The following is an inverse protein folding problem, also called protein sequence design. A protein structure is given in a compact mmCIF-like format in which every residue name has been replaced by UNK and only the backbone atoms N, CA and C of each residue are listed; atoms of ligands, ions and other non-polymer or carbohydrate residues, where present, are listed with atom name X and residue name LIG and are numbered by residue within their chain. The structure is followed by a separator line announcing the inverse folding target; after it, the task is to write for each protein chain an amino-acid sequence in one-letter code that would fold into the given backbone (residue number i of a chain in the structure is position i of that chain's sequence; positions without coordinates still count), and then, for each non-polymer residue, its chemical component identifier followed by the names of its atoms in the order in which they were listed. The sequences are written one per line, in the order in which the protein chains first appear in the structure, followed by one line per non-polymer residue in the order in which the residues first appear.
data_IF_479997078618
#
_entry.id   IF_479997078618
#
_cell.length_a   1.000
_cell.length_b   1.000
_cell.length_c   1.000
_cell.angle_alpha   90.00
_cell.angle_beta   90.00
_cell.angle_gamma   90.00
#
_symmetry.space_group_name_H-M   'P 1'
#
loop_
_entity.id
_entity.type
_entity.pdbx_description
1 polymer ?
#
# COMPACT_ATOMS: atom_id res chain seq x y z
N UNK A 1 2.52 -3.01 49.79
CA UNK A 1 0.96 -4.17 49.53
C UNK A 1 0.40 -3.49 48.42
N UNK A 2 0.44 -4.94 47.72
CA UNK A 2 -0.30 -4.55 46.26
C UNK A 2 -1.43 -5.52 46.20
N UNK A 3 -2.62 -5.13 46.34
CA UNK A 3 -3.94 -5.62 46.18
C UNK A 3 -4.01 -6.01 44.60
N UNK A 4 -3.84 -7.43 44.48
CA UNK A 4 -4.02 -7.83 43.54
C UNK A 4 -5.72 -8.30 43.29
N UNK A 5 -6.37 -7.65 42.16
CA UNK A 5 -7.97 -7.92 41.99
C UNK A 5 -7.93 -8.93 41.19
N UNK A 6 -9.09 -10.17 41.98
CA UNK A 6 -8.87 -11.28 41.52
C UNK A 6 -10.43 -11.34 41.01
N UNK A 7 -10.39 -11.47 39.20
CA UNK A 7 -12.10 -11.36 38.52
C UNK A 7 -12.43 -12.82 38.50
N UNK A 8 -13.71 -12.87 38.73
CA UNK A 8 -14.09 -14.31 38.75
C UNK A 8 -14.59 -14.77 36.75
N UNK A 9 -13.49 -15.81 36.63
CA UNK A 9 -14.43 -16.61 35.43
C UNK A 9 -15.25 -17.05 35.22
N UNK A 10 -16.31 -16.43 34.15
CA UNK A 10 -17.45 -17.34 33.74
C UNK A 10 -17.28 -18.60 33.46
N UNK A 11 -18.42 -19.74 33.72
CA UNK A 11 -18.70 -20.67 33.70
C UNK A 11 -19.02 -21.27 32.80
N UNK A 12 -19.76 -20.37 31.57
CA UNK A 12 -20.71 -20.83 30.58
C UNK A 12 -20.50 -20.79 29.65
N UNK A 13 -19.10 -20.98 28.80
CA UNK A 13 -18.69 -21.20 27.67
C UNK A 13 -18.87 -22.67 27.17
N UNK A 14 -20.54 -22.89 26.31
CA UNK A 14 -20.42 -23.67 26.09
C UNK A 14 -20.16 -24.23 24.78
N UNK A 15 -19.30 -24.98 23.85
CA UNK A 15 -19.06 -24.91 22.52
C UNK A 15 -20.05 -25.23 21.12
N UNK A 16 -20.38 -24.84 20.66
CA UNK A 16 -21.43 -25.25 19.82
C UNK A 16 -21.01 -26.64 18.86
N UNK A 17 -22.38 -27.49 19.44
CA UNK A 17 -22.53 -29.07 18.43
C UNK A 17 -22.29 -29.01 16.90
N UNK A 18 -21.47 -29.89 16.70
CA UNK A 18 -21.36 -29.87 14.67
C UNK A 18 -22.47 -30.37 15.02
N UNK A 19 -23.09 -29.58 13.51
CA UNK A 19 -24.69 -30.38 13.20
C UNK A 19 -24.03 -31.38 12.05
N UNK A 20 -25.32 -32.31 12.05
CA UNK A 20 -24.49 -33.80 11.47
C UNK A 20 -25.00 -33.34 9.48
N UNK A 21 -23.53 -33.41 8.87
CA UNK A 21 -23.19 -33.39 7.91
C UNK A 21 -24.13 -34.31 6.66
N UNK A 22 -25.37 -33.82 6.02
CA UNK A 22 -26.14 -34.40 4.86
C UNK A 22 -25.03 -34.94 3.89
N UNK A 23 -24.90 -36.00 3.32
CA UNK A 23 -24.42 -35.78 2.02
C UNK A 23 -25.16 -35.03 0.71
N UNK A 24 -24.79 -34.46 0.19
CA UNK A 24 -25.02 -34.08 -1.11
C UNK A 24 -25.16 -35.05 -1.95
N UNK A 25 -26.46 -35.23 -2.58
CA UNK A 25 -26.46 -36.06 -4.11
C UNK A 25 -25.06 -36.37 -4.76
N UNK A 26 -24.71 -37.36 -5.48
CA UNK A 26 -23.37 -36.97 -6.01
C UNK A 26 -23.84 -36.88 -7.88
N UNK A 27 -24.02 -35.82 -8.32
CA UNK A 27 -24.28 -35.36 -9.75
C UNK A 27 -23.40 -36.28 -10.96
N UNK A 28 -23.33 -37.50 -11.32
CA UNK A 28 -22.37 -37.96 -12.36
C UNK A 28 -23.19 -37.66 -13.72
N UNK A 29 -23.07 -36.25 -13.99
CA UNK A 29 -23.54 -35.78 -15.62
C UNK A 29 -22.39 -34.78 -15.47
N UNK A 30 -21.88 -35.19 -16.68
CA UNK A 30 -21.10 -34.07 -18.05
C UNK A 30 -19.36 -34.19 -17.35
N UNK A 31 -18.89 -35.35 -18.41
CA UNK A 31 -17.98 -35.03 -19.11
C UNK A 31 -17.52 -33.88 -19.91
N UNK A 32 -16.40 -32.99 -20.24
CA UNK A 32 -16.16 -32.35 -20.85
C UNK A 32 -15.17 -32.74 -22.03
N UNK A 33 -15.59 -32.46 -23.36
CA UNK A 33 -14.93 -32.67 -24.67
C UNK A 33 -13.45 -32.26 -24.78
N UNK A 34 -12.45 -33.08 -25.49
CA UNK A 34 -11.05 -33.08 -25.20
C UNK A 34 -10.72 -31.93 -26.06
N UNK A 35 -9.60 -31.36 -25.37
CA UNK A 35 -8.23 -30.64 -26.02
C UNK A 35 -8.40 -30.53 -27.43
N UNK A 36 -8.21 -29.29 -28.05
CA UNK A 36 -7.85 -29.36 -29.40
C UNK A 36 -5.91 -28.42 -28.85
N UNK A 37 -5.02 -28.86 -29.31
CA UNK A 37 -3.72 -28.01 -29.07
C UNK A 37 -3.32 -27.27 -30.32
N UNK A 38 -3.20 -26.43 -30.32
CA UNK A 38 -2.46 -25.78 -32.02
C UNK A 38 -1.43 -25.77 -31.72
N UNK A 39 -0.46 -26.22 -33.12
CA UNK A 39 1.06 -26.51 -33.29
C UNK A 39 1.63 -25.18 -32.94
N UNK A 40 3.40 -25.50 -33.17
CA UNK A 40 3.99 -24.22 -33.14
C UNK A 40 4.75 -24.45 -34.25
N UNK A 41 4.43 -23.23 -34.78
CA UNK A 41 5.20 -23.08 -35.97
C UNK A 41 7.11 -23.05 -36.51
N UNK A 42 7.58 -23.23 -37.30
CA UNK A 42 8.77 -23.14 -37.11
C UNK A 42 9.12 -22.30 -38.11
N UNK A 43 10.33 -21.68 -38.25
CA UNK A 43 10.94 -20.65 -39.22
C UNK A 43 10.97 -18.99 -38.14
N UNK A 44 11.88 -18.78 -37.82
CA UNK A 44 13.46 -18.85 -38.60
C UNK A 44 14.64 -17.29 -37.93
N UNK A 45 15.48 -17.69 -37.99
CA UNK A 45 16.90 -16.73 -37.61
C UNK A 45 16.54 -15.43 -38.18
N UNK A 46 17.12 -14.74 -37.23
CA UNK A 46 17.54 -13.04 -37.78
C UNK A 46 18.39 -12.40 -36.56
N UNK A 47 19.84 -12.98 -36.43
CA UNK A 47 20.87 -12.26 -36.27
C UNK A 47 20.85 -10.99 -35.41
N UNK A 48 21.57 -10.14 -34.22
CA UNK A 48 22.17 -9.94 -33.88
C UNK A 48 23.12 -8.66 -34.67
N UNK A 49 23.86 -7.79 -34.31
CA UNK A 49 24.05 -6.92 -32.84
C UNK A 49 24.09 -5.46 -33.32
N UNK A 50 24.25 -4.87 -31.75
CA UNK A 50 25.21 -4.09 -32.21
C UNK A 50 25.69 -2.92 -30.34
N UNK A 51 26.55 -3.60 -30.18
CA UNK A 51 27.27 -2.37 -29.08
C UNK A 51 27.65 -1.13 -29.64
N UNK A 52 26.98 0.26 -29.31
CA UNK A 52 27.42 1.02 -28.86
C UNK A 52 28.30 1.92 -27.44
N UNK A 53 29.06 1.42 -27.41
CA UNK A 53 29.82 2.47 -26.30
C UNK A 53 30.07 3.55 -26.43
N UNK A 54 29.73 4.85 -26.29
CA UNK A 54 30.44 6.01 -25.43
C UNK A 54 29.46 6.64 -24.73
N UNK A 55 30.46 6.90 -24.04
CA UNK A 55 31.73 8.03 -23.87
C UNK A 55 30.69 9.43 -23.41
N UNK A 56 30.48 10.18 -22.31
CA UNK A 56 30.74 11.44 -22.14
C UNK A 56 30.52 11.69 -20.02
N UNK A 57 31.22 11.41 -19.49
CA UNK A 57 32.17 12.50 -18.98
C UNK A 57 31.72 13.71 -18.46
N UNK A 58 31.57 14.50 -17.76
CA UNK A 58 31.56 15.13 -16.52
C UNK A 58 30.92 16.81 -17.87
N UNK A 59 30.15 17.19 -17.39
CA UNK A 59 30.26 18.78 -16.84
C UNK A 59 28.75 19.26 -16.06
N UNK A 60 29.92 19.52 -14.72
CA UNK A 60 29.38 20.61 -13.82
C UNK A 60 29.80 21.55 -14.48
N UNK A 61 28.56 22.41 -14.49
CA UNK A 61 28.91 23.94 -14.30
C UNK A 61 29.11 24.40 -12.55
N UNK A 62 30.98 24.75 -13.23
CA UNK A 62 31.43 25.72 -11.60
C UNK A 62 30.31 26.73 -11.33
N UNK A 63 30.12 27.03 -10.17
CA UNK A 63 29.58 28.38 -9.75
C UNK A 63 30.62 29.32 -9.53
N UNK A 64 30.59 30.61 -10.75
CA UNK A 64 31.53 31.61 -10.80
C UNK A 64 31.70 32.32 -9.43
N UNK A 65 32.60 32.78 -8.83
CA UNK A 65 32.61 33.34 -7.99
C UNK A 65 32.79 34.70 -8.96
N UNK A 66 32.34 35.50 -8.32
CA UNK A 66 32.44 37.27 -8.62
C UNK A 66 32.81 38.13 -7.83
N UNK A 67 34.45 38.81 -7.93
CA UNK A 67 34.79 39.08 -7.17
C UNK A 67 34.13 40.50 -6.43
N UNK A 68 34.14 40.74 -5.51
CA UNK A 68 33.56 41.86 -4.71
C UNK A 68 34.78 43.24 -5.25
N UNK A 69 34.26 43.91 -6.12
CA UNK A 69 35.42 45.34 -6.45
C UNK A 69 34.30 46.31 -5.80
N UNK A 70 34.69 47.61 -4.98
CA UNK A 70 34.05 48.83 -4.68
C UNK A 70 33.19 49.16 -3.77
N UNK A 71 34.00 49.84 -3.12
CA UNK A 71 33.01 50.43 -1.80
C UNK A 71 33.08 50.79 -0.39
N UNK A 72 34.23 51.03 -0.25
CA UNK A 72 33.81 51.73 1.52
C UNK A 72 33.10 52.82 1.52
N UNK A 73 32.33 52.57 2.41
CA UNK A 73 31.68 53.88 2.90
C UNK A 73 30.42 53.31 4.21
N UNK A 74 31.15 53.88 5.36
CA UNK A 74 30.42 53.79 6.47
C UNK A 74 28.95 53.04 7.35
N UNK A 75 29.63 52.29 7.84
CA UNK A 75 28.50 51.39 9.01
C UNK A 75 28.59 50.62 9.86
N UNK A 76 29.60 51.10 11.34
CA UNK A 76 30.15 50.19 12.01
C UNK A 76 28.61 50.25 13.43
N UNK A 77 27.91 49.25 13.14
CA UNK A 77 27.31 48.45 13.76
C UNK A 77 27.09 47.64 14.43
N UNK A 78 28.26 47.29 15.41
CA UNK A 78 28.37 45.34 16.11
C UNK A 78 27.88 44.55 15.19
N UNK A 79 28.55 43.25 14.82
CA UNK A 79 28.28 41.85 15.01
C UNK A 79 28.63 41.25 16.07
N UNK A 80 27.85 40.43 16.42
CA UNK A 80 27.47 38.95 17.78
C UNK A 80 27.05 39.39 18.62
N UNK A 81 25.70 39.41 19.56
CA UNK A 81 25.96 37.67 20.36
C UNK A 81 24.33 37.41 20.26
N UNK A 82 24.16 36.37 19.19
CA UNK A 82 23.07 35.47 19.50
C UNK A 82 22.84 34.24 18.70
N UNK A 83 24.19 33.22 19.42
CA UNK A 83 23.36 31.66 19.32
C UNK A 83 24.33 30.89 20.92
N UNK A 84 22.83 30.90 21.82
CA UNK A 84 23.27 29.83 22.68
C UNK A 84 21.91 29.00 23.30
N UNK A 85 20.92 29.51 22.41
CA UNK A 85 19.94 28.38 22.42
C UNK A 85 19.70 27.28 21.04
N UNK A 86 20.51 25.99 21.26
CA UNK A 86 20.29 25.29 20.75
C UNK A 86 18.64 24.69 21.02
N UNK A 87 18.02 25.43 20.55
CA UNK A 87 16.50 24.23 20.45
C UNK A 87 17.01 22.94 19.66
N UNK A 88 17.46 22.08 20.34
CA UNK A 88 17.40 20.27 19.63
C UNK A 88 16.20 20.56 18.75
N UNK A 89 15.99 20.59 17.16
CA UNK A 89 14.76 20.08 16.92
C UNK A 89 14.98 18.75 17.50
N UNK A 90 14.90 17.97 17.85
CA UNK A 90 13.90 16.49 17.61
C UNK A 90 12.56 16.85 17.29
N UNK A 91 12.56 17.13 16.38
CA UNK A 91 11.34 16.97 15.48
C UNK A 91 11.52 15.36 15.51
N UNK A 92 10.90 14.93 16.60
CA UNK A 92 10.27 13.97 15.93
C UNK A 92 9.28 14.13 15.24
N UNK A 93 9.55 13.51 14.03
CA UNK A 93 8.57 13.80 13.08
C UNK A 93 7.22 12.91 13.47
N UNK A 94 6.02 14.00 13.83
CA UNK A 94 4.72 13.91 13.96
C UNK A 94 4.91 13.04 12.52
N UNK A 95 4.70 12.16 12.26
CA UNK A 95 4.69 11.61 10.94
C UNK A 95 2.84 11.61 11.00
N UNK A 96 2.65 12.75 10.26
CA UNK A 96 1.25 13.93 10.48
C UNK A 96 0.76 12.38 9.79
N UNK A 97 -0.40 11.58 10.41
CA UNK A 97 -0.67 10.15 9.95
C UNK A 97 -1.62 10.65 9.08
N UNK A 98 -1.32 10.27 7.62
CA UNK A 98 -2.11 10.05 6.82
C UNK A 98 -3.33 10.40 6.53
N UNK A 99 -3.95 11.22 6.42
CA UNK A 99 -5.62 11.13 6.80
C UNK A 99 -6.24 10.27 5.83
N UNK A 100 -7.04 9.47 6.69
CA UNK A 100 -7.95 7.96 5.95
C UNK A 100 -9.51 9.07 5.65
N UNK A 101 -8.98 9.45 5.04
CA UNK A 101 -10.73 10.30 4.62
C UNK A 101 -11.16 10.11 3.64
N UNK A 102 -12.83 9.83 3.76
CA UNK A 102 -13.19 9.13 2.52
C UNK A 102 -14.07 10.59 1.78
N UNK A 103 -12.97 10.20 0.27
CA UNK A 103 -13.17 11.17 -0.86
C UNK A 103 -13.87 11.12 -1.59
N UNK A 104 -14.71 9.84 -2.05
CA UNK A 104 -15.69 9.54 -3.08
C UNK A 104 -16.44 7.58 -2.29
N UNK A 105 -17.02 8.27 -2.08
CA UNK A 105 -18.01 6.72 -1.64
C UNK A 105 -18.65 6.38 -3.38
N UNK A 106 -18.23 4.64 -3.20
CA UNK A 106 -18.61 3.79 -4.58
C UNK A 106 -20.11 3.19 -4.16
N UNK A 107 -19.45 2.06 -3.47
CA UNK A 107 -20.71 1.21 -3.14
C UNK A 107 -20.45 0.84 -1.59
N UNK A 108 -22.08 1.59 -0.86
CA UNK A 108 -22.00 1.36 0.69
C UNK A 108 -22.50 0.24 0.88
N UNK A 109 -22.78 -0.81 0.33
CA UNK A 109 -22.99 -2.13 0.94
C UNK A 109 -21.93 -2.79 0.63
N UNK A 110 -20.76 -2.46 -0.19
CA UNK A 110 -19.38 -3.14 -0.20
C UNK A 110 -18.96 -3.87 1.32
N UNK A 111 -18.58 -4.91 0.66
CA UNK A 111 -18.21 -5.57 2.07
C UNK A 111 -17.46 -6.69 1.94
N UNK A 112 -16.67 -7.11 2.33
CA UNK A 112 -15.34 -8.03 2.77
C UNK A 112 -15.19 -9.13 3.46
N UNK A 113 -15.10 -10.46 2.85
CA UNK A 113 -15.36 -11.77 3.74
C UNK A 113 -13.74 -12.31 4.05
N UNK A 114 -13.62 -13.24 4.55
CA UNK A 114 -12.58 -14.08 5.39
C UNK A 114 -11.68 -14.62 4.04
N UNK A 115 -12.05 -14.80 3.33
CA UNK A 115 -12.39 -15.71 1.79
C UNK A 115 -12.07 -14.85 0.57
N UNK A 116 -12.07 -13.45 0.47
CA UNK A 116 -11.59 -12.34 -0.27
C UNK A 116 -10.40 -11.80 0.63
N UNK A 117 -10.36 -11.74 1.48
CA UNK A 117 -8.94 -11.21 1.95
C UNK A 117 -8.30 -12.52 2.34
N UNK A 118 -8.25 -13.57 2.38
CA UNK A 118 -7.12 -14.96 1.52
C UNK A 118 -6.50 -14.79 0.32
N UNK A 119 -7.83 -14.51 -0.76
CA UNK A 119 -7.29 -14.42 -1.88
C UNK A 119 -6.11 -12.99 -2.13
N UNK A 120 -6.44 -12.06 -1.29
CA UNK A 120 -5.72 -10.68 -1.38
C UNK A 120 -4.60 -11.15 -0.79
N UNK A 121 -4.11 -12.11 -0.08
CA UNK A 121 -2.99 -12.84 1.11
C UNK A 121 -1.77 -13.58 -0.19
N UNK A 122 -2.91 -14.07 -1.14
CA UNK A 122 -1.82 -14.76 -2.06
C UNK A 122 -1.74 -13.86 -3.47
N UNK A 123 -1.84 -13.16 -3.23
CA UNK A 123 -2.22 -12.27 -4.49
C UNK A 123 -0.40 -11.34 -4.71
N UNK A 124 -0.03 -11.78 -5.24
CA UNK A 124 1.61 -10.80 -5.52
C UNK A 124 1.57 -9.25 -5.68
N UNK A 125 2.17 -8.67 -4.96
CA UNK A 125 2.56 -7.65 -5.47
C UNK A 125 2.99 -7.01 -7.00
N UNK A 126 2.61 -5.87 -7.25
CA UNK A 126 2.54 -5.47 -8.81
C UNK A 126 1.53 -5.79 -9.46
N UNK A 127 0.68 -7.02 -9.03
CA UNK A 127 -0.22 -7.52 -9.86
C UNK A 127 -1.23 -6.31 -10.62
N UNK A 128 -1.92 -6.14 -11.45
CA UNK A 128 -2.83 -4.88 -11.50
C UNK A 128 -3.64 -4.64 -10.90
N UNK A 129 -4.39 -3.70 -10.93
CA UNK A 129 -5.10 -3.80 -10.03
C UNK A 129 -6.96 -4.00 -10.35
N UNK A 130 -7.12 -4.58 -11.60
CA UNK A 130 -8.33 -5.38 -12.22
C UNK A 130 -8.35 -6.81 -11.41
N UNK A 131 -7.18 -7.06 -11.23
CA UNK A 131 -7.04 -8.97 -10.82
C UNK A 131 -7.66 -8.59 -9.02
N UNK A 132 -7.00 -7.65 -8.65
CA UNK A 132 -7.51 -7.38 -7.37
C UNK A 132 -8.70 -6.84 -6.87
N UNK A 133 -9.70 -6.07 -7.92
CA UNK A 133 -10.99 -5.93 -8.19
C UNK A 133 -11.87 -6.80 -8.91
N UNK A 134 -11.29 -8.07 -9.02
CA UNK A 134 -12.23 -9.08 -9.75
C UNK A 134 -12.82 -10.27 -8.72
N UNK A 135 -11.73 -9.72 -7.22
CA UNK A 135 -12.60 -10.80 -6.26
C UNK A 135 -12.95 -9.58 -5.06
N UNK A 136 -12.11 -8.52 -4.82
CA UNK A 136 -12.52 -7.53 -4.28
C UNK A 136 -13.52 -6.48 -4.22
N UNK A 137 -14.14 -6.60 -6.16
CA UNK A 137 -15.29 -6.23 -6.56
C UNK A 137 -15.18 -4.65 -5.99
N UNK A 138 -15.96 -3.83 -6.13
CA UNK A 138 -16.13 -2.40 -5.98
C UNK A 138 -15.91 -1.51 -4.54
N UNK A 139 -15.07 -0.94 -4.10
CA UNK A 139 -14.82 -0.39 -2.86
C UNK A 139 -15.97 0.30 -2.17
N UNK A 140 -15.70 0.28 -0.94
CA UNK A 140 -17.29 0.88 0.02
C UNK A 140 -16.47 2.82 -0.41
N UNK A 141 -15.16 3.12 -0.62
CA UNK A 141 -14.07 4.60 -0.69
C UNK A 141 -13.48 4.39 -1.27
N UNK A 142 -12.75 5.02 -2.05
CA UNK A 142 -11.92 6.06 -2.64
C UNK A 142 -11.35 6.60 -1.25
N UNK A 143 -10.27 7.10 -0.65
CA UNK A 143 -10.02 7.59 0.29
C UNK A 143 -9.18 8.42 -0.15
N UNK A 144 -8.64 9.59 0.82
CA UNK A 144 -7.56 10.51 0.36
C UNK A 144 -6.17 9.61 -0.29
N UNK A 145 -5.58 10.31 -1.32
CA UNK A 145 -4.52 9.63 -1.63
C UNK A 145 -3.30 9.36 -0.51
N UNK A 146 -2.50 8.58 -0.34
CA UNK A 146 -1.49 8.44 0.97
C UNK A 146 -0.14 7.95 0.60
N UNK A 147 0.86 7.24 0.97
CA UNK A 147 1.85 6.61 0.74
C UNK A 147 2.11 4.86 1.07
N UNK A 148 2.66 4.31 0.17
CA UNK A 148 3.29 2.70 0.85
C UNK A 148 3.94 2.79 1.79
N UNK A 149 4.49 1.78 2.56
CA UNK A 149 5.35 1.51 3.02
C UNK A 149 6.49 1.88 2.77
N UNK A 150 6.92 2.06 1.38
CA UNK A 150 8.42 2.39 0.43
C UNK A 150 8.27 3.69 0.87
N UNK A 151 7.46 4.80 1.05
CA UNK A 151 7.08 6.23 1.08
C UNK A 151 6.72 6.65 -0.24
N UNK A 152 6.60 5.45 -1.41
CA UNK A 152 5.80 6.24 -2.34
C UNK A 152 4.00 6.64 -2.50
N UNK A 153 3.81 7.52 -3.45
CA UNK A 153 2.74 7.88 -3.17
C UNK A 153 1.40 6.60 -3.65
N UNK A 154 0.29 6.72 -3.03
CA UNK A 154 -0.43 5.60 -3.42
C UNK A 154 -2.09 6.16 -3.56
N UNK A 155 -2.77 5.68 -4.14
CA UNK A 155 -4.04 5.60 -3.93
C UNK A 155 -4.95 4.43 -3.00
N UNK A 156 -5.60 4.99 -2.43
CA UNK A 156 -6.30 3.82 -1.35
C UNK A 156 -7.37 3.64 -1.73
N UNK A 157 -8.11 2.45 -1.42
CA UNK A 157 -9.58 1.70 -1.57
C UNK A 157 -9.87 1.26 -0.04
N UNK A 158 -10.97 1.85 0.63
CA UNK A 158 -11.47 1.05 1.54
C UNK A 158 -12.61 0.11 1.61
N UNK A 159 -12.67 -1.17 2.27
CA UNK A 159 -13.23 -1.87 2.46
C UNK A 159 -13.72 -2.09 3.64
N UNK A 160 -15.00 -2.21 4.35
CA UNK A 160 -15.19 -2.87 5.41
C UNK A 160 -15.24 -4.17 5.45
N UNK A 161 -14.67 -5.28 6.33
CA UNK A 161 -15.18 -6.58 6.84
C UNK A 161 -16.38 -6.70 7.10
N UNK A 162 -16.82 -7.78 6.81
CA UNK A 162 -17.68 -8.54 7.23
C UNK A 162 -18.27 -8.93 8.53
N UNK A 163 -17.31 -9.50 9.21
CA UNK A 163 -16.85 -10.17 10.42
C UNK A 163 -16.40 -9.04 11.20
N UNK A 164 -15.77 -7.39 11.33
CA UNK A 164 -15.62 -6.77 11.83
C UNK A 164 -16.06 -5.38 11.30
N UNK A 165 -17.32 -4.81 11.35
CA UNK A 165 -17.69 -3.62 10.74
C UNK A 165 -16.81 -2.44 11.07
N UNK A 166 -16.12 -2.24 12.42
CA UNK A 166 -15.06 -1.28 12.40
C UNK A 166 -14.00 -1.20 11.68
N UNK A 167 -13.56 -2.59 11.35
CA UNK A 167 -12.37 -2.47 10.94
C UNK A 167 -12.51 -2.51 9.13
N UNK A 168 -11.54 -1.70 8.32
CA UNK A 168 -11.62 -1.59 7.12
C UNK A 168 -10.23 -2.48 6.87
N UNK A 169 -10.58 -2.93 5.84
CA UNK A 169 -9.32 -3.59 4.72
C UNK A 169 -9.20 -2.22 3.94
N UNK A 170 -8.19 -1.69 4.44
CA UNK A 170 -7.50 -0.65 3.05
C UNK A 170 -6.51 -1.16 1.89
N UNK A 171 -6.77 -1.04 0.68
CA UNK A 171 -5.83 -1.51 -0.26
C UNK A 171 -5.22 -0.39 -0.87
N UNK A 172 -3.73 -0.57 -1.15
CA UNK A 172 -2.80 0.75 -1.86
C UNK A 172 -2.93 0.36 -3.15
N UNK A 173 -2.17 1.51 -4.46
CA UNK A 173 -2.30 1.18 -5.53
C UNK A 173 -1.28 2.12 -5.93
N UNK A 174 -0.21 1.41 -6.89
CA UNK A 174 0.95 2.41 -7.08
C UNK A 174 0.21 2.87 -8.87
N UNK A 175 -0.35 3.72 -9.18
CA UNK A 175 -1.20 4.07 -9.94
C UNK A 175 -2.13 2.67 -10.66
N UNK A 176 -1.72 1.71 -11.37
CA UNK A 176 -2.89 0.00 -11.71
C UNK A 176 -1.96 -0.78 -11.23
N UNK A 177 -1.38 -0.46 -10.39
CA UNK A 177 -0.54 -1.43 -9.96
C UNK A 177 -0.82 -1.71 -8.00
N UNK A 178 -1.26 -3.06 -7.76
CA UNK A 178 -1.47 -3.32 -6.24
C UNK A 178 0.06 -3.53 -5.60
N UNK A 179 0.38 -2.46 -4.39
CA UNK A 179 1.29 -1.73 -3.99
C UNK A 179 1.18 -2.33 -2.89
N UNK A 180 -0.30 -3.30 -1.89
CA UNK A 180 -0.12 -3.99 -0.20
C UNK A 180 -1.51 -3.45 0.14
N UNK A 181 -1.28 -3.64 1.11
CA UNK A 181 -2.57 -3.20 2.12
C UNK A 181 -2.58 -2.98 3.62
N UNK A 182 -3.39 -2.36 3.86
CA UNK A 182 -3.48 -2.46 5.87
C UNK A 182 -4.67 -2.65 6.72
N UNK A 183 -4.78 -2.32 7.63
CA UNK A 183 -5.83 -2.53 8.61
C UNK A 183 -5.97 -1.48 9.65
N UNK A 184 -6.80 -0.58 9.43
CA UNK A 184 -7.71 0.31 9.96
C UNK A 184 -8.88 0.44 10.57
N UNK A 185 -8.86 0.93 12.02
CA UNK A 185 -9.72 1.02 13.04
C UNK A 185 -10.73 2.39 12.08
N UNK A 186 -12.74 2.20 12.07
CA UNK A 186 -12.74 3.68 11.52
C UNK A 186 -13.05 4.41 12.94
#
# INVERSE_FOLDING_TARGET
MVQRSSYPVSAHYQPPQPQPVHPRPVNHQAMPPRSVRPQPGPYAYASRPRRTAHRAFSDRPQPRQVLMAGGMAGGSMLALAALLISPNPDQGKVQEAEAFTCIRQEQPKALVSRDQIKKLLETELQAPKATVQEFLQVPYCVLSPGKTEAGLPAEREAYPLEFDPQTWLVVLYEGDRYAGYDFRFR
#
